data_IF_175417663674
#
_entry.id   IF_175417663674
#
_cell.length_a   1.000
_cell.length_b   1.000
_cell.length_c   1.000
_cell.angle_alpha   90.00
_cell.angle_beta   90.00
_cell.angle_gamma   90.00
#
_symmetry.space_group_name_H-M   'P 1'
#
loop_
_entity.id
_entity.type
_entity.pdbx_description
1 polymer ?
#
# COMPACT_ATOMS: atom_id res chain seq x y z
N UNK A 1 48.03 -3.13 -48.44
CA UNK A 1 47.27 -2.86 -47.74
C UNK A 1 45.73 -3.44 -47.45
N UNK A 2 46.13 -4.40 -46.69
CA UNK A 2 44.96 -5.50 -46.67
C UNK A 2 44.31 -6.40 -45.59
N UNK A 3 45.38 -6.50 -44.45
CA UNK A 3 45.06 -6.94 -43.10
C UNK A 3 44.29 -6.68 -41.89
N UNK A 4 44.58 -4.81 -42.14
CA UNK A 4 43.43 -4.42 -41.07
C UNK A 4 42.59 -3.78 -41.43
N UNK A 5 41.45 -4.37 -42.67
CA UNK A 5 40.38 -4.32 -42.97
C UNK A 5 39.73 -5.68 -42.75
N UNK A 6 40.46 -7.35 -42.88
CA UNK A 6 39.42 -7.93 -42.46
C UNK A 6 39.37 -8.18 -41.11
N UNK A 7 40.29 -7.86 -40.12
CA UNK A 7 39.71 -7.67 -38.48
C UNK A 7 39.01 -7.16 -38.09
N UNK A 8 38.44 -5.58 -38.90
CA UNK A 8 37.74 -5.28 -38.97
C UNK A 8 36.52 -5.43 -39.25
N UNK A 9 36.49 -6.46 -40.34
CA UNK A 9 35.33 -6.85 -40.64
C UNK A 9 34.74 -7.97 -39.47
N UNK A 10 36.15 -8.64 -38.95
CA UNK A 10 35.18 -10.00 -38.08
C UNK A 10 34.87 -9.45 -36.66
N UNK A 11 35.72 -8.09 -36.44
CA UNK A 11 34.98 -7.56 -34.98
C UNK A 11 33.60 -6.85 -35.00
N UNK A 12 32.88 -6.04 -36.71
CA UNK A 12 31.49 -6.04 -36.22
C UNK A 12 30.76 -7.27 -37.21
N UNK A 13 31.44 -8.25 -37.87
CA UNK A 13 30.15 -9.38 -37.39
C UNK A 13 30.40 -10.11 -36.20
N UNK A 14 31.52 -10.08 -35.18
CA UNK A 14 31.48 -10.28 -33.74
C UNK A 14 30.38 -9.45 -32.92
N UNK A 15 30.29 -8.46 -33.50
CA UNK A 15 29.74 -7.04 -32.51
C UNK A 15 28.15 -7.49 -33.05
N UNK A 16 27.64 -7.28 -34.28
CA UNK A 16 26.71 -7.82 -34.38
C UNK A 16 25.77 -9.28 -34.13
N UNK A 17 26.65 -10.34 -34.07
CA UNK A 17 26.27 -11.41 -33.75
C UNK A 17 25.62 -11.30 -32.32
N UNK A 18 26.39 -10.53 -31.34
CA UNK A 18 26.26 -10.59 -29.96
C UNK A 18 24.91 -9.90 -29.85
N UNK A 19 24.52 -8.25 -30.54
CA UNK A 19 23.48 -8.08 -30.17
C UNK A 19 21.92 -8.85 -30.17
N UNK A 20 22.26 -9.66 -31.35
CA UNK A 20 21.31 -10.73 -31.58
C UNK A 20 20.65 -11.34 -30.06
N UNK A 21 22.06 -12.07 -29.92
CA UNK A 21 21.70 -12.47 -28.31
C UNK A 21 21.40 -11.67 -27.41
N UNK A 22 21.67 -10.83 -27.35
CA UNK A 22 21.25 -9.56 -26.49
C UNK A 22 20.27 -9.04 -26.26
N UNK A 23 19.24 -9.20 -27.46
CA UNK A 23 18.14 -8.71 -27.46
C UNK A 23 17.15 -10.01 -27.04
N UNK A 24 17.48 -11.47 -27.04
CA UNK A 24 17.02 -12.59 -26.35
C UNK A 24 17.16 -12.42 -24.58
N UNK A 25 18.17 -12.21 -24.55
CA UNK A 25 18.58 -12.02 -22.91
C UNK A 25 17.76 -10.36 -22.47
N UNK A 26 17.77 -9.66 -23.12
CA UNK A 26 16.91 -8.48 -22.59
C UNK A 26 15.78 -8.94 -22.54
N UNK A 27 14.73 -9.45 -23.71
CA UNK A 27 13.91 -10.11 -23.49
C UNK A 27 13.50 -10.61 -21.90
N UNK A 28 14.18 -11.66 -22.05
CA UNK A 28 13.72 -12.91 -21.19
C UNK A 28 14.06 -11.60 -19.23
N UNK A 29 14.82 -10.52 -19.21
CA UNK A 29 15.20 -9.82 -18.01
C UNK A 29 14.14 -9.27 -17.48
N UNK A 30 13.53 -8.80 -19.25
CA UNK A 30 12.12 -7.70 -18.66
C UNK A 30 10.72 -8.68 -18.09
N UNK A 31 10.77 -9.37 -19.10
CA UNK A 31 9.68 -10.35 -18.60
C UNK A 31 10.10 -11.09 -16.84
N UNK A 32 11.33 -11.36 -16.95
CA UNK A 32 11.32 -11.80 -15.08
C UNK A 32 11.06 -11.26 -14.38
N UNK A 33 11.03 -9.58 -14.30
CA UNK A 33 10.74 -8.25 -13.61
C UNK A 33 8.78 -8.29 -13.44
N UNK A 34 8.14 -8.88 -13.94
CA UNK A 34 6.39 -8.88 -14.35
C UNK A 34 6.22 -9.86 -13.44
N UNK A 35 7.22 -11.47 -13.03
CA UNK A 35 6.91 -12.51 -12.43
C UNK A 35 7.38 -12.95 -11.05
N UNK A 36 8.07 -11.47 -10.68
CA UNK A 36 8.76 -10.98 -9.12
C UNK A 36 7.91 -10.14 -8.17
N UNK A 37 6.41 -9.30 -9.13
CA UNK A 37 5.36 -8.83 -8.43
C UNK A 37 4.98 -9.74 -7.85
N UNK A 38 4.57 -9.21 -6.45
CA UNK A 38 3.86 -9.99 -5.44
C UNK A 38 2.66 -10.24 -6.23
N UNK A 39 1.59 -10.77 -5.75
CA UNK A 39 0.09 -11.58 -6.00
C UNK A 39 -0.68 -10.41 -5.53
N UNK A 40 -0.26 -9.04 -5.18
CA UNK A 40 -1.22 -8.12 -4.49
C UNK A 40 -1.80 -7.06 -5.75
N UNK A 41 -2.65 -7.60 -6.33
CA UNK A 41 -2.70 -6.23 -7.23
C UNK A 41 -2.69 -4.94 -6.82
N UNK A 42 -1.65 -4.45 -7.60
CA UNK A 42 -0.89 -3.00 -7.43
C UNK A 42 -1.71 -1.85 -7.53
N UNK A 43 -2.32 -1.38 -6.72
CA UNK A 43 -2.53 -0.22 -6.38
C UNK A 43 -2.27 0.57 -7.47
N UNK A 44 -3.06 1.26 -8.61
CA UNK A 44 -2.61 1.89 -9.69
C UNK A 44 -1.82 3.55 -8.79
N UNK A 45 -0.50 3.27 -9.68
CA UNK A 45 0.04 5.10 -9.29
C UNK A 45 -1.14 6.41 -9.01
N UNK A 46 -1.76 5.91 -10.21
CA UNK A 46 -2.86 7.66 -10.09
C UNK A 46 -3.70 7.46 -8.80
N UNK A 47 -4.18 6.14 -8.59
CA UNK A 47 -5.42 5.57 -7.15
C UNK A 47 -4.35 6.18 -5.89
N UNK A 48 -3.10 5.91 -6.10
CA UNK A 48 -2.33 6.36 -4.48
C UNK A 48 -1.88 7.69 -4.37
N UNK A 49 -1.64 8.10 -5.62
CA UNK A 49 -1.33 9.57 -5.64
C UNK A 49 -2.63 10.64 -5.60
N UNK A 50 -4.02 9.83 -5.30
CA UNK A 50 -5.56 10.22 -5.41
C UNK A 50 -5.59 10.28 -3.82
N UNK A 51 -5.27 9.14 -2.94
CA UNK A 51 -5.35 9.02 -2.12
C UNK A 51 -4.14 10.01 -0.89
N UNK A 52 -3.19 10.42 -1.52
CA UNK A 52 -2.15 10.62 -0.52
C UNK A 52 -2.22 12.12 -0.92
N UNK A 53 -3.15 12.79 -1.48
CA UNK A 53 -3.49 14.29 -2.60
C UNK A 53 -4.76 14.41 -1.17
N UNK A 54 -5.76 13.34 -1.03
CA UNK A 54 -6.85 13.81 -0.01
C UNK A 54 -5.96 13.62 1.74
N UNK A 55 -5.30 12.88 1.57
CA UNK A 55 -4.18 12.74 3.55
C UNK A 55 -3.27 14.37 3.58
N UNK A 56 -3.30 14.97 2.38
CA UNK A 56 -2.63 16.43 2.37
C UNK A 56 -3.75 17.12 2.65
N UNK A 57 -4.92 16.70 2.53
CA UNK A 57 -5.98 17.73 2.86
C UNK A 57 -6.78 17.48 4.01
N UNK A 58 -6.69 16.18 4.59
CA UNK A 58 -7.19 15.30 5.99
C UNK A 58 -8.47 15.28 5.81
N UNK A 59 -8.94 15.00 4.51
CA UNK A 59 -9.69 14.13 4.17
C UNK A 59 -9.89 12.98 5.00
N UNK A 60 -11.30 12.81 5.51
CA UNK A 60 -11.35 11.36 6.74
C UNK A 60 -11.44 10.17 5.91
N UNK A 61 -12.28 10.14 4.63
CA UNK A 61 -12.00 8.78 3.58
C UNK A 61 -10.80 8.62 3.37
N UNK A 62 -9.74 9.47 3.09
CA UNK A 62 -8.91 9.22 2.36
C UNK A 62 -7.75 8.86 3.67
N UNK A 63 -7.78 9.26 4.74
CA UNK A 63 -6.68 8.69 6.21
C UNK A 63 -7.38 7.20 6.21
N UNK A 64 -8.57 7.15 6.41
CA UNK A 64 -9.00 6.03 6.45
C UNK A 64 -8.41 5.13 5.62
N UNK A 65 -8.46 4.93 4.23
CA UNK A 65 -8.25 4.26 3.29
C UNK A 65 -6.84 4.00 3.39
N UNK A 66 -5.64 4.80 3.34
CA UNK A 66 -4.69 5.26 3.84
C UNK A 66 -3.64 4.42 4.81
N UNK A 67 -4.98 4.54 6.26
CA UNK A 67 -4.69 2.92 7.09
C UNK A 67 -4.97 2.32 6.99
N UNK A 68 -6.11 1.81 6.45
CA UNK A 68 -6.20 -0.05 6.00
C UNK A 68 -5.17 -0.74 5.21
N UNK A 69 -4.50 0.16 4.09
CA UNK A 69 -3.55 -0.10 3.37
C UNK A 69 -2.56 -0.43 4.39
N UNK A 70 -1.99 0.40 5.11
CA UNK A 70 -0.83 0.14 6.44
C UNK A 70 -0.98 -1.24 7.08
N UNK A 71 -2.52 -1.08 7.37
CA UNK A 71 -2.71 -2.14 8.26
C UNK A 71 -2.66 -3.92 7.87
N UNK A 72 -3.03 -3.20 6.19
CA UNK A 72 -2.89 -4.45 5.91
C UNK A 72 -1.76 -4.77 4.81
N UNK A 73 -0.95 -4.14 4.60
CA UNK A 73 0.22 -4.11 3.76
C UNK A 73 -0.44 -4.47 2.27
N UNK A 74 -1.36 -3.69 1.84
CA UNK A 74 -1.87 -3.07 0.94
C UNK A 74 -0.96 -2.15 -0.13
N UNK A 75 -0.50 -2.76 -1.29
CA UNK A 75 0.37 -1.79 -2.17
C UNK A 75 1.25 -1.06 -1.25
N UNK A 76 1.31 -0.92 -0.13
CA UNK A 76 2.18 -0.41 0.89
C UNK A 76 3.06 -1.10 2.19
N UNK A 77 4.05 -0.71 2.81
CA UNK A 77 4.86 -1.65 3.53
C UNK A 77 3.47 -1.36 4.58
N UNK A 78 3.92 -2.81 5.82
CA UNK A 78 2.36 -3.32 6.83
C UNK A 78 3.31 -2.56 7.84
N UNK A 79 2.60 -1.50 8.35
CA UNK A 79 3.10 -0.48 9.66
C UNK A 79 1.45 -0.20 10.56
N UNK A 80 1.21 -1.11 11.59
CA UNK A 80 0.19 -0.88 12.02
C UNK A 80 0.23 0.51 13.26
N UNK A 81 1.29 0.70 13.24
CA UNK A 81 1.60 2.13 14.30
C UNK A 81 0.94 2.92 13.81
N UNK A 82 1.91 3.25 12.36
CA UNK A 82 1.84 4.19 11.77
C UNK A 82 -0.56 4.36 11.12
N UNK A 83 -0.70 2.86 10.98
CA UNK A 83 -2.11 3.00 10.69
C UNK A 83 -2.89 3.73 11.61
N UNK A 84 -2.58 3.13 13.23
CA UNK A 84 -3.57 3.68 13.84
C UNK A 84 -3.13 4.85 14.31
N UNK A 85 -2.29 6.04 14.09
CA UNK A 85 -2.57 7.04 13.49
C UNK A 85 -2.88 7.61 12.82
N UNK A 86 -2.78 7.21 11.88
CA UNK A 86 -3.83 7.75 10.37
C UNK A 86 -5.28 7.41 10.78
N UNK A 87 -6.18 6.32 11.51
CA UNK A 87 -7.10 6.22 12.26
C UNK A 87 -8.04 7.14 13.25
N UNK A 88 -6.43 7.49 14.22
CA UNK A 88 -7.05 8.37 14.77
C UNK A 88 -7.09 9.86 14.23
N UNK A 89 -6.22 10.38 13.23
CA UNK A 89 -6.70 11.60 12.60
C UNK A 89 -7.93 11.44 11.67
N UNK A 90 -8.43 10.27 11.09
CA UNK A 90 -9.58 9.88 10.49
C UNK A 90 -11.12 10.32 11.09
N UNK A 91 -10.88 9.57 12.30
CA UNK A 91 -11.48 9.79 13.46
C UNK A 91 -11.39 11.16 14.33
N UNK A 92 -10.90 12.00 14.57
CA UNK A 92 -10.95 13.20 14.59
C UNK A 92 -11.95 13.95 13.57
N UNK A 93 -11.63 13.92 12.75
CA UNK A 93 -12.20 14.21 11.38
C UNK A 93 -13.66 13.48 11.49
N UNK A 94 -14.48 12.72 11.76
CA UNK A 94 -15.44 12.54 12.29
C UNK A 94 -15.95 11.12 11.29
N UNK A 95 -14.78 10.33 10.80
CA UNK A 95 -15.25 9.20 10.17
C UNK A 95 -15.45 7.94 10.69
N UNK A 96 -17.10 7.46 10.95
CA UNK A 96 -17.34 6.74 12.06
C UNK A 96 -16.70 5.52 11.53
N UNK A 97 -16.36 4.77 10.73
CA UNK A 97 -15.11 3.70 10.53
C UNK A 97 -14.27 3.61 11.13
N UNK A 98 -13.51 4.93 10.95
CA UNK A 98 -12.29 4.75 11.75
C UNK A 98 -12.42 4.80 13.29
N UNK A 99 -13.23 5.51 14.14
CA UNK A 99 -13.84 5.80 15.26
C UNK A 99 -14.07 3.64 15.84
N UNK A 100 -14.89 3.49 14.74
CA UNK A 100 -14.98 1.52 15.02
C UNK A 100 -13.96 1.23 15.10
N UNK A 101 -12.85 1.30 13.96
CA UNK A 101 -11.33 0.37 14.45
C UNK A 101 -10.78 0.92 15.41
N UNK A 102 -10.69 2.12 15.49
CA UNK A 102 -9.78 2.18 16.53
C UNK A 102 -10.35 2.04 17.94
N UNK A 103 -11.98 1.44 18.20
CA UNK A 103 -12.51 0.61 19.23
C UNK A 103 -12.20 -0.38 19.13
N UNK A 104 -11.71 -1.01 17.96
CA UNK A 104 -11.85 -2.42 18.04
C UNK A 104 -10.27 -2.80 18.39
N UNK A 105 -9.11 -1.76 17.86
CA UNK A 105 -7.98 -1.54 18.51
C UNK A 105 -7.39 -2.00 19.56
N UNK A 106 -7.82 -0.95 20.27
CA UNK A 106 -7.81 -0.93 21.67
C UNK A 106 -8.29 -1.66 22.62
N UNK A 107 -9.28 -2.76 21.82
CA UNK A 107 -9.83 -3.54 22.61
C UNK A 107 -9.60 -5.12 22.74
N UNK A 108 -8.37 -5.22 21.45
CA UNK A 108 -7.54 -5.96 21.21
C UNK A 108 -6.14 -5.72 21.46
N UNK A 109 -5.71 -4.46 22.08
CA UNK A 109 -4.31 -4.18 21.73
C UNK A 109 -3.80 -4.17 20.60
N UNK A 110 -4.10 -4.05 19.56
CA UNK A 110 -3.54 -4.18 18.38
C UNK A 110 -2.71 -2.99 17.75
N UNK A 111 -1.35 -2.53 18.03
CA UNK A 111 -0.66 -1.43 17.75
C UNK A 111 -1.12 -0.39 18.54
N UNK A 112 -1.53 -0.27 19.63
CA UNK A 112 -1.99 0.56 21.09
C UNK A 112 -2.28 -0.33 22.30
N UNK A 113 -1.74 0.08 23.27
CA UNK A 113 -2.14 -1.14 24.46
C UNK A 113 -3.62 -1.19 24.64
N UNK A 114 -3.69 -2.29 25.24
CA UNK A 114 -5.34 -2.20 24.93
C UNK A 114 -6.14 -1.40 26.39
N UNK A 115 -6.70 -0.75 25.96
CA UNK A 115 -7.91 -0.50 26.96
C UNK A 115 -9.12 -0.98 26.50
N UNK A 116 -10.06 -1.56 27.66
CA UNK A 116 -11.34 -1.74 27.49
C UNK A 116 -12.33 -0.43 27.77
N UNK A 117 -11.55 0.31 28.37
CA UNK A 117 -11.74 2.19 28.55
C UNK A 117 -12.34 3.08 27.35
N UNK A 118 -11.47 2.69 26.95
CA UNK A 118 -10.89 3.55 25.61
C UNK A 118 -11.51 2.71 24.50
N UNK A 119 -11.97 1.70 24.38
CA UNK A 119 -12.56 0.87 23.09
C UNK A 119 -14.15 1.25 23.38
N UNK A 120 -14.44 0.90 24.71
CA UNK A 120 -15.63 1.33 24.52
C UNK A 120 -16.16 2.83 24.52
N UNK A 121 -15.66 4.02 24.74
CA UNK A 121 -15.59 5.16 24.12
C UNK A 121 -15.76 5.37 22.59
N UNK A 122 -14.72 4.96 22.21
CA UNK A 122 -14.84 4.47 20.73
C UNK A 122 -15.61 4.44 20.01
N UNK A 123 -15.94 2.88 20.72
CA UNK A 123 -17.63 2.11 19.80
C UNK A 123 -18.78 3.14 20.20
N UNK A 124 -18.75 3.61 21.52
CA UNK A 124 -19.78 4.73 21.57
C UNK A 124 -20.21 6.06 20.65
N UNK A 125 -18.85 6.45 20.16
CA UNK A 125 -18.83 7.46 19.63
C UNK A 125 -19.45 6.88 17.96
N UNK A 126 -18.66 6.02 17.24
CA UNK A 126 -19.51 5.27 16.21
C UNK A 126 -20.19 4.99 16.13
N UNK A 127 -21.21 4.52 17.49
CA UNK A 127 -22.67 3.87 17.04
C UNK A 127 -23.49 5.42 17.39
N UNK A 128 -22.94 6.65 18.03
CA UNK A 128 -23.39 7.68 18.04
C UNK A 128 -23.89 8.40 16.40
N UNK A 129 -22.44 8.06 16.02
CA UNK A 129 -22.52 8.71 14.28
C UNK A 129 -23.24 7.69 13.57
N UNK A 130 -23.60 6.54 13.65
CA UNK A 130 -25.01 5.55 13.27
C UNK A 130 -23.84 4.27 12.75
N UNK A 131 -23.08 4.37 13.32
CA UNK A 131 -22.54 2.91 12.72
C UNK A 131 -23.25 1.74 13.06
N UNK A 132 -23.72 0.82 12.48
CA UNK A 132 -24.53 -0.29 13.39
C UNK A 132 -24.31 -1.50 13.75
N UNK A 133 -22.51 -1.86 13.31
CA UNK A 133 -21.77 -2.57 13.75
C UNK A 133 -21.43 -2.20 15.41
N UNK A 134 -20.45 -0.69 15.80
CA UNK A 134 -20.40 -0.30 16.80
C UNK A 134 -22.16 -0.13 17.67
N UNK A 135 -23.19 -0.16 17.59
CA UNK A 135 -24.42 0.10 17.97
C UNK A 135 -24.96 -1.88 18.37
N UNK A 136 -24.63 -2.44 17.66
CA UNK A 136 -25.11 -4.00 18.22
C UNK A 136 -23.32 -4.25 19.28
N UNK A 137 -22.34 -4.12 18.76
CA UNK A 137 -21.56 -4.35 20.04
C UNK A 137 -21.38 -3.77 21.57
N UNK A 138 -22.19 -2.75 21.39
CA UNK A 138 -22.50 -2.04 22.46
C UNK A 138 -23.66 -2.67 23.28
N UNK A 139 -24.72 -3.08 22.34
CA UNK A 139 -26.00 -4.23 23.02
C UNK A 139 -25.99 -5.09 22.88
N UNK A 140 -24.74 -5.92 23.11
CA UNK A 140 -24.62 -7.14 23.48
C UNK A 140 -24.00 -7.20 24.73
#
# INVERSE_FOLDING_TARGET
MEVRSAVALVLLIVAVATEKAWCSVRLVREDLKEVTTPRVSPIDEGSMRTILYGVQHEQPESLYLLAMMKFYGHGVDQNVDAAVALLGRAAEHGHRDAEFALGILYGRGEGVPRSDSLSASWLARSAASGHTEAKWMLAT
#
